data_IF_045326212391
#
_entry.id   IF_045326212391
#
_cell.length_a   1.000
_cell.length_b   1.000
_cell.length_c   1.000
_cell.angle_alpha   90.00
_cell.angle_beta   90.00
_cell.angle_gamma   90.00
#
_symmetry.space_group_name_H-M   'P 1'
#
loop_
_entity.id
_entity.type
_entity.pdbx_description
1 polymer ?
#
# COMPACT_ATOMS: atom_id res chain seq x y z
N UNK A 1 89.59 -0.68 31.43
CA UNK A 1 89.10 -0.38 32.19
C UNK A 1 87.69 0.73 31.63
N UNK A 2 86.46 0.07 32.67
CA UNK A 2 85.98 -0.46 33.43
C UNK A 2 84.28 -1.18 33.00
N UNK A 3 84.07 -1.92 33.20
CA UNK A 3 82.53 -2.96 33.60
C UNK A 3 81.21 -1.80 34.02
N UNK A 4 80.17 -2.41 33.53
CA UNK A 4 79.12 -3.39 34.41
C UNK A 4 77.84 -3.71 33.08
N UNK A 5 77.14 -4.57 33.41
CA UNK A 5 76.09 -4.90 33.07
C UNK A 5 74.67 -5.12 34.17
N UNK A 6 73.53 -4.52 33.42
CA UNK A 6 72.31 -4.72 34.79
C UNK A 6 71.22 -5.39 33.83
N UNK A 7 70.79 -6.16 34.40
CA UNK A 7 69.67 -7.22 33.92
C UNK A 7 68.18 -6.08 34.25
N UNK A 8 67.16 -6.55 33.54
CA UNK A 8 65.46 -6.64 34.19
C UNK A 8 64.82 -7.18 32.73
N UNK A 9 64.26 -8.19 33.64
CA UNK A 9 62.63 -8.44 33.52
C UNK A 9 62.38 -9.24 31.56
N UNK A 10 61.50 -9.40 31.26
CA UNK A 10 60.48 -10.58 31.91
C UNK A 10 59.59 -11.08 31.10
N UNK A 11 59.39 -12.77 31.50
CA UNK A 11 58.74 -13.24 30.70
C UNK A 11 57.55 -12.91 30.24
N UNK A 12 57.05 -13.27 28.66
CA UNK A 12 55.34 -13.84 29.01
C UNK A 12 55.78 -14.68 27.26
N UNK A 13 54.34 -15.84 27.89
CA UNK A 13 54.00 -16.69 26.18
C UNK A 13 52.88 -16.03 25.57
N UNK A 14 53.70 -17.28 24.61
CA UNK A 14 52.97 -17.49 23.34
C UNK A 14 51.75 -17.90 23.75
N UNK A 15 50.09 -16.82 23.42
CA UNK A 15 49.07 -17.53 23.76
C UNK A 15 48.43 -17.47 22.11
N UNK A 16 48.55 -18.06 21.08
CA UNK A 16 48.00 -18.42 20.21
C UNK A 16 46.45 -18.42 20.35
N UNK A 17 45.68 -16.72 19.60
CA UNK A 17 44.64 -16.80 19.09
C UNK A 17 44.32 -17.64 17.99
N UNK A 18 43.60 -18.86 18.24
CA UNK A 18 42.71 -18.48 16.70
C UNK A 18 41.42 -17.50 16.57
N UNK A 19 40.78 -17.47 15.29
CA UNK A 19 40.18 -16.63 14.68
C UNK A 19 38.94 -16.96 15.51
N UNK A 20 37.64 -16.93 16.33
CA UNK A 20 37.03 -16.99 16.78
C UNK A 20 35.89 -16.03 15.29
N UNK A 21 35.56 -16.75 14.04
CA UNK A 21 34.31 -16.80 13.21
C UNK A 21 32.84 -16.66 14.42
N UNK A 22 32.69 -16.01 15.14
CA UNK A 22 31.32 -15.36 15.52
C UNK A 22 30.23 -15.27 14.13
N UNK A 23 30.14 -16.41 13.55
CA UNK A 23 28.84 -16.46 12.71
C UNK A 23 27.28 -16.23 13.89
N UNK A 24 26.85 -14.72 13.95
CA UNK A 24 25.88 -14.10 14.45
C UNK A 24 25.32 -13.62 13.06
N UNK A 25 24.94 -14.54 12.49
CA UNK A 25 23.71 -13.69 11.49
C UNK A 25 22.76 -13.88 12.15
N UNK A 26 22.19 -13.15 12.87
CA UNK A 26 20.26 -13.09 13.91
C UNK A 26 19.54 -12.44 12.70
N UNK A 27 19.59 -13.09 11.83
CA UNK A 27 17.96 -12.88 10.86
C UNK A 27 17.23 -12.23 11.99
N UNK A 28 17.21 -11.11 12.21
CA UNK A 28 15.56 -10.53 13.02
C UNK A 28 14.92 -10.14 11.60
N UNK A 29 14.23 -11.35 12.01
CA UNK A 29 12.77 -11.40 11.03
C UNK A 29 12.07 -9.95 11.71
N UNK A 30 12.59 -8.45 10.90
CA UNK A 30 11.97 -7.24 11.62
C UNK A 30 10.52 -8.05 11.87
N UNK A 31 10.07 -6.44 12.64
CA UNK A 31 8.61 -6.70 13.20
C UNK A 31 7.92 -6.45 12.03
N UNK A 32 6.73 -7.41 11.99
CA UNK A 32 6.02 -7.37 10.90
C UNK A 32 5.36 -5.61 11.08
N UNK A 33 5.61 -4.66 10.61
CA UNK A 33 4.71 -3.73 10.38
C UNK A 33 4.09 -3.75 10.06
N UNK A 34 2.47 -3.87 10.14
CA UNK A 34 1.40 -3.67 9.61
C UNK A 34 1.51 -2.76 8.56
N UNK A 35 1.92 -2.02 7.97
CA UNK A 35 2.18 -1.81 6.50
C UNK A 35 1.18 -1.66 6.07
N UNK A 36 -0.18 -1.02 5.94
CA UNK A 36 -1.39 -0.92 4.92
C UNK A 36 -0.72 -0.74 3.80
N UNK A 37 -0.13 -1.59 3.06
CA UNK A 37 0.42 -1.14 2.02
C UNK A 37 -0.58 0.14 0.71
N UNK A 38 -2.34 -0.53 1.17
CA UNK A 38 -3.01 0.90 0.14
C UNK A 38 -3.38 1.62 0.82
N UNK A 39 -2.96 2.27 2.12
CA UNK A 39 -2.29 4.02 2.25
C UNK A 39 -1.34 4.20 2.24
N UNK A 40 -0.58 3.91 1.47
CA UNK A 40 0.86 4.42 0.78
C UNK A 40 0.34 4.59 -0.93
N UNK A 41 -0.94 4.03 -1.91
CA UNK A 41 -1.32 4.59 -2.45
C UNK A 41 -1.67 5.80 -2.70
N UNK A 42 -2.00 6.58 -4.01
CA UNK A 42 -2.09 7.82 -3.84
C UNK A 42 -3.74 7.55 -4.72
N UNK A 43 -4.70 8.69 -3.98
CA UNK A 43 -6.18 8.62 -3.67
C UNK A 43 -6.15 8.41 -5.19
N UNK A 44 -5.68 8.81 -6.61
CA UNK A 44 -6.10 8.40 -7.89
C UNK A 44 -5.92 6.78 -8.47
N UNK A 45 -5.21 6.40 -7.74
CA UNK A 45 -4.36 5.07 -7.81
C UNK A 45 -5.35 3.87 -7.39
N UNK A 46 -6.63 4.67 -5.65
CA UNK A 46 -7.04 3.95 -4.94
C UNK A 46 -8.39 4.10 -5.30
N UNK A 47 -8.64 5.48 -6.64
CA UNK A 47 -9.77 5.27 -7.25
C UNK A 47 -9.66 4.54 -8.47
N UNK A 48 -8.56 4.37 -8.69
CA UNK A 48 -8.52 3.57 -10.14
C UNK A 48 -8.87 1.86 -9.96
N UNK A 49 -8.05 1.23 -8.78
CA UNK A 49 -8.77 -0.10 -8.34
C UNK A 49 -10.13 0.07 -7.55
N UNK A 50 -10.30 0.81 -7.42
CA UNK A 50 -11.84 0.46 -6.70
C UNK A 50 -12.73 0.74 -8.16
N UNK A 51 -12.44 1.49 -9.22
CA UNK A 51 -13.54 1.56 -10.27
C UNK A 51 -13.74 0.10 -10.39
N UNK A 52 -12.87 -1.05 -10.45
CA UNK A 52 -13.72 -2.68 -11.07
C UNK A 52 -14.37 -3.18 -10.06
N UNK A 53 -15.15 -2.20 -8.77
CA UNK A 53 -15.73 -2.97 -7.67
C UNK A 53 -17.26 -2.59 -8.15
N UNK A 54 -18.23 -3.21 -7.84
CA UNK A 54 -19.75 -3.17 -7.99
C UNK A 54 -20.16 -2.46 -6.60
N UNK A 55 -21.22 -2.10 -6.58
CA UNK A 55 -21.56 -1.87 -5.49
C UNK A 55 -21.71 -2.15 -4.05
N UNK A 56 -21.76 -3.46 -4.09
CA UNK A 56 -21.91 -4.73 -2.70
C UNK A 56 -20.86 -4.50 -2.35
N UNK A 57 -19.81 -4.37 -3.49
CA UNK A 57 -18.29 -4.82 -3.08
C UNK A 57 -17.83 -3.16 -2.41
N UNK A 58 -17.63 -2.32 -3.09
CA UNK A 58 -17.75 -0.67 -2.54
C UNK A 58 -17.96 -0.89 -1.22
N UNK A 59 -20.09 -0.89 -0.70
CA UNK A 59 -19.95 -0.80 0.34
C UNK A 59 -19.41 -1.92 1.45
N UNK A 60 -18.92 -3.10 0.90
CA UNK A 60 -18.31 -3.74 1.94
C UNK A 60 -16.88 -3.10 2.32
N UNK A 61 -16.37 -2.87 1.21
CA UNK A 61 -14.35 -1.89 1.14
C UNK A 61 -14.50 -0.95 2.02
N UNK A 62 -15.92 0.17 2.04
CA UNK A 62 -15.79 1.34 3.25
C UNK A 62 -16.28 0.80 4.49
N UNK A 63 -16.66 -0.72 5.38
CA UNK A 63 -16.90 -1.15 6.19
C UNK A 63 -15.25 -1.68 6.96
N UNK A 64 -14.24 -1.99 6.16
CA UNK A 64 -12.88 -2.48 6.30
C UNK A 64 -12.25 -1.13 7.90
N UNK A 65 -12.65 0.06 7.03
CA UNK A 65 -11.52 0.85 7.79
C UNK A 65 -11.94 2.06 7.67
N UNK A 66 -11.62 3.47 8.92
CA UNK A 66 -12.18 4.81 8.42
C UNK A 66 -11.82 5.82 7.00
N UNK A 67 -10.14 5.39 6.90
CA UNK A 67 -9.94 5.42 5.22
C UNK A 67 -10.48 5.19 4.31
N UNK A 68 -10.54 4.01 4.04
CA UNK A 68 -11.59 3.31 3.09
C UNK A 68 -12.88 3.95 2.75
N UNK A 69 -13.54 4.18 4.15
CA UNK A 69 -15.03 4.67 4.05
C UNK A 69 -14.76 6.06 3.35
N UNK A 70 -13.96 6.87 3.62
CA UNK A 70 -13.67 7.99 3.31
C UNK A 70 -13.27 8.05 1.92
N UNK A 71 -12.54 7.19 1.22
CA UNK A 71 -12.55 6.89 -0.01
C UNK A 71 -13.49 6.72 -0.62
N UNK A 72 -14.50 5.65 -0.24
CA UNK A 72 -15.63 5.26 -0.83
C UNK A 72 -16.76 6.21 -0.69
N UNK A 73 -16.53 7.23 0.35
CA UNK A 73 -17.64 8.77 0.15
C UNK A 73 -17.55 9.42 -0.87
N UNK A 74 -16.67 9.94 -1.21
CA UNK A 74 -16.57 10.38 -2.60
C UNK A 74 -16.88 9.95 -3.55
N UNK A 75 -17.98 10.94 -4.09
CA UNK A 75 -18.94 10.36 -5.70
C UNK A 75 -18.07 10.50 -6.63
N UNK A 76 -16.46 10.67 -6.61
CA UNK A 76 -15.78 11.00 -8.11
C UNK A 76 -15.38 8.88 -7.71
N UNK A 77 -15.75 8.11 -7.06
CA UNK A 77 -15.12 6.94 -6.44
C UNK A 77 -16.36 6.41 -7.21
N UNK A 78 -17.62 6.37 -6.87
CA UNK A 78 -18.68 5.85 -7.58
C UNK A 78 -18.97 6.46 -9.16
N UNK A 79 -18.80 7.47 -9.45
CA UNK A 79 -18.66 8.12 -11.02
C UNK A 79 -17.73 7.14 -11.63
N UNK A 80 -16.33 7.12 -11.40
CA UNK A 80 -15.57 5.73 -12.06
C UNK A 80 -15.76 4.56 -11.81
N UNK A 81 -16.45 4.02 -10.82
CA UNK A 81 -16.83 2.48 -10.98
C UNK A 81 -18.18 2.53 -11.71
N UNK A 82 -19.23 3.26 -11.80
CA UNK A 82 -19.97 3.67 -12.88
C UNK A 82 -19.37 3.32 -14.02
N UNK A 83 -18.96 4.35 -14.46
CA UNK A 83 -18.38 4.49 -16.02
C UNK A 83 -17.53 2.90 -16.27
N UNK A 84 -16.97 2.32 -15.20
CA UNK A 84 -16.07 1.59 -16.41
C UNK A 84 -17.35 0.47 -16.00
N UNK A 85 -18.25 -0.12 -15.54
CA UNK A 85 -19.12 -0.99 -15.60
C UNK A 85 -20.25 -0.51 -16.39
N UNK A 86 -21.06 0.58 -16.72
CA UNK A 86 -22.15 0.87 -18.03
C UNK A 86 -21.31 1.30 -19.25
N UNK A 87 -20.58 1.89 -18.72
CA UNK A 87 -20.30 2.69 -20.35
C UNK A 87 -18.39 2.30 -21.07
N UNK A 88 -18.07 1.05 -20.10
CA UNK A 88 -16.60 -0.04 -20.76
C UNK A 88 -15.28 1.13 -20.67
N UNK A 89 -15.61 2.70 -19.67
CA UNK A 89 -14.71 3.55 -19.58
C UNK A 89 -13.93 3.13 -18.50
N UNK A 90 -12.37 2.42 -18.95
CA UNK A 90 -11.67 1.65 -17.83
C UNK A 90 -11.16 2.74 -16.95
N UNK A 91 -10.65 3.02 -15.91
CA UNK A 91 -9.93 3.81 -15.41
C UNK A 91 -8.54 4.98 -16.14
N UNK A 92 -8.09 3.77 -16.90
CA UNK A 92 -7.44 3.93 -17.88
C UNK A 92 -7.63 5.73 -18.39
N UNK A 93 -8.66 5.45 -19.24
CA UNK A 93 -9.55 6.77 -19.83
C UNK A 93 -9.73 7.96 -19.43
N UNK A 94 -9.15 8.94 -19.96
CA UNK A 94 -9.66 10.41 -19.89
C UNK A 94 -11.12 10.63 -19.56
N UNK A 95 -12.18 11.46 -18.70
CA UNK A 95 -13.45 11.65 -18.82
C UNK A 95 -13.78 12.62 -20.03
N UNK A 96 -13.31 11.96 -21.25
CA UNK A 96 -14.01 13.12 -22.14
C UNK A 96 -15.50 13.72 -22.14
N UNK A 97 -15.75 14.24 -21.57
CA UNK A 97 -16.74 15.07 -21.59
C UNK A 97 -18.13 14.33 -22.09
N UNK A 98 -18.03 14.02 -23.52
CA UNK A 98 -19.08 13.65 -24.85
C UNK A 98 -19.67 12.29 -24.23
N UNK A 99 -18.81 11.41 -23.45
CA UNK A 99 -19.30 10.15 -22.95
C UNK A 99 -20.27 10.27 -21.44
N UNK A 100 -19.43 10.54 -20.46
CA UNK A 100 -20.20 11.02 -19.58
C UNK A 100 -21.74 11.46 -19.88
N UNK A 101 -21.52 12.95 -20.79
CA UNK A 101 -22.89 13.81 -20.92
C UNK A 101 -24.20 13.18 -21.79
N UNK A 102 -23.75 11.68 -22.15
CA UNK A 102 -24.44 10.53 -23.07
C UNK A 102 -25.08 9.76 -21.72
N UNK A 103 -24.98 9.94 -20.93
CA UNK A 103 -25.40 9.07 -19.45
C UNK A 103 -26.52 9.56 -18.37
N UNK A 104 -27.82 10.25 -18.97
CA UNK A 104 -28.67 10.82 -18.49
C UNK A 104 -28.55 10.21 -17.27
N UNK A 105 -28.65 10.97 -15.92
CA UNK A 105 -28.51 10.56 -15.01
C UNK A 105 -30.04 11.04 -14.07
N UNK A 106 -30.88 10.43 -13.24
CA UNK A 106 -31.76 10.08 -12.67
C UNK A 106 -31.60 10.67 -11.34
N UNK A 107 -30.45 10.04 -10.73
CA UNK A 107 -30.44 10.56 -9.22
C UNK A 107 -29.27 11.85 -9.04
N UNK A 108 -29.04 12.60 -8.06
CA UNK A 108 -28.30 13.41 -7.48
C UNK A 108 -26.65 13.14 -7.29
N UNK A 109 -26.76 11.80 -7.01
CA UNK A 109 -25.11 11.16 -6.71
C UNK A 109 -24.53 10.27 -8.04
N UNK A 110 -23.70 10.08 -7.95
CA UNK A 110 -23.31 9.12 -8.82
C UNK A 110 -23.23 7.94 -8.17
N UNK A 111 -23.32 7.60 -6.43
CA UNK A 111 -23.73 6.51 -5.82
C UNK A 111 -25.14 6.15 -5.65
N UNK A 112 -25.69 6.86 -5.74
CA UNK A 112 -27.25 6.81 -6.11
C UNK A 112 -28.01 6.02 -7.24
N UNK A 113 -27.24 6.74 -8.47
CA UNK A 113 -27.11 6.05 -9.58
C UNK A 113 -26.89 4.73 -10.02
N UNK A 114 -25.60 4.17 -9.24
CA UNK A 114 -25.26 3.38 -9.35
C UNK A 114 -25.76 2.19 -9.26
N UNK A 115 -26.09 2.16 -7.70
CA UNK A 115 -27.10 1.80 -7.08
C UNK A 115 -28.36 0.88 -7.38
N UNK A 116 -28.91 2.68 -7.92
CA UNK A 116 -30.44 1.94 -8.78
C UNK A 116 -29.87 1.42 -10.00
N UNK A 117 -29.21 1.80 -10.46
CA UNK A 117 -29.07 0.74 -12.07
C UNK A 117 -28.40 -0.60 -12.12
N UNK A 118 -27.62 -0.85 -11.01
CA UNK A 118 -27.10 -1.93 -10.59
C UNK A 118 -27.90 -3.09 -10.05
N UNK A 119 -29.22 -2.18 -8.95
CA UNK A 119 -30.51 -2.94 -8.20
C UNK A 119 -31.35 -3.63 -9.44
N UNK A 120 -31.31 -2.75 -10.91
CA UNK A 120 -32.40 -2.53 -12.21
C UNK A 120 -31.77 -3.48 -12.95
N UNK A 121 -30.63 -4.01 -13.06
CA UNK A 121 -29.74 -4.76 -14.06
C UNK A 121 -29.35 -6.61 -13.22
N UNK A 122 -29.98 -6.65 -12.34
CA UNK A 122 -30.17 -8.09 -11.93
C UNK A 122 -31.50 -8.66 -12.34
#
# INVERSE_FOLDING_TARGET
MPTRPIDTSRKESVKSKAPQITSQHHIQHGQHQNISLLFDVPAESLTYITSYLTPPSLLALARTCSHLYKHVKDDNTWLRAFLNQFAGIGPEHSLDNEKVLLLRRLENTWRKEFILRHSLGR
#
